data_IF_221982443238
#
_entry.id   IF_221982443238
#
_cell.length_a   1.000
_cell.length_b   1.000
_cell.length_c   1.000
_cell.angle_alpha   90.00
_cell.angle_beta   90.00
_cell.angle_gamma   90.00
#
_symmetry.space_group_name_H-M   'P 1'
#
loop_
_entity.id
_entity.type
_entity.pdbx_description
1 polymer ?
#
# COMPACT_ATOMS: atom_id res chain seq x y z
N UNK A 1 -14.01 -7.79 -1.75
CA UNK A 1 -13.07 -8.64 -1.21
C UNK A 1 -11.60 -8.14 -1.10
N UNK A 2 -10.82 -8.04 -0.17
CA UNK A 2 -9.31 -8.31 -0.69
C UNK A 2 -8.71 -9.80 0.50
N UNK A 3 -7.76 -9.63 0.75
CA UNK A 3 -6.92 -10.91 1.43
C UNK A 3 -5.11 -10.42 1.49
N UNK A 4 -4.59 -10.43 2.27
CA UNK A 4 -3.84 -10.18 2.71
C UNK A 4 -2.82 -11.29 2.89
N UNK A 5 -1.75 -12.00 1.95
CA UNK A 5 -0.62 -12.63 1.94
C UNK A 5 0.49 -12.46 2.40
N UNK A 6 1.05 -13.01 3.38
CA UNK A 6 2.31 -12.95 3.50
C UNK A 6 3.31 -13.56 2.71
N UNK A 7 4.56 -12.89 2.51
CA UNK A 7 5.51 -13.57 1.65
C UNK A 7 6.89 -13.91 2.57
N UNK A 8 7.35 -15.17 2.14
CA UNK A 8 8.33 -15.88 2.52
C UNK A 8 9.57 -15.27 2.10
N UNK A 9 10.15 -14.80 3.12
CA UNK A 9 11.69 -14.89 2.63
C UNK A 9 12.16 -15.30 1.56
N UNK A 10 11.79 -16.17 1.47
CA UNK A 10 12.18 -17.75 -0.11
C UNK A 10 11.53 -17.41 -1.42
N UNK A 11 10.57 -16.58 -1.59
CA UNK A 11 9.50 -16.14 -1.99
C UNK A 11 10.32 -15.36 -3.19
N UNK A 12 10.19 -15.56 -4.96
CA UNK A 12 10.70 -14.63 -5.82
C UNK A 12 10.11 -13.08 -5.99
N UNK A 13 8.75 -13.39 -5.76
CA UNK A 13 8.15 -11.70 -5.20
C UNK A 13 8.50 -11.08 -4.51
N UNK A 14 9.18 -11.86 -2.90
CA UNK A 14 9.53 -11.15 -1.76
C UNK A 14 11.12 -10.53 -2.37
N UNK A 15 11.67 -11.38 -3.31
CA UNK A 15 13.27 -11.37 -3.49
C UNK A 15 13.03 -9.73 -4.19
N UNK A 16 12.24 -9.54 -5.53
CA UNK A 16 12.12 -8.72 -6.17
C UNK A 16 12.34 -7.35 -5.98
N UNK A 17 11.01 -7.21 -4.67
CA UNK A 17 10.62 -6.02 -3.87
C UNK A 17 11.43 -5.43 -3.51
N UNK A 18 12.32 -6.48 -2.75
CA UNK A 18 13.26 -6.00 -2.04
C UNK A 18 14.62 -5.52 -3.11
N UNK A 19 14.66 -5.81 -3.50
CA UNK A 19 15.31 -5.40 -4.93
C UNK A 19 15.45 -4.12 -5.27
N UNK A 20 14.36 -3.37 -4.93
CA UNK A 20 13.88 -2.31 -5.56
C UNK A 20 14.11 -1.19 -4.43
N UNK A 21 14.10 -1.16 -2.88
CA UNK A 21 14.43 -0.47 -1.87
C UNK A 21 16.23 -0.35 -2.36
N UNK A 22 16.20 0.76 -2.52
CA UNK A 22 17.71 1.58 -2.64
C UNK A 22 18.24 2.07 -1.54
N UNK A 23 17.89 0.97 -0.52
CA UNK A 23 18.20 1.65 0.94
C UNK A 23 19.31 0.83 1.41
N UNK A 24 20.64 1.27 2.43
CA UNK A 24 21.18 0.22 3.04
C UNK A 24 20.70 -0.40 3.70
N UNK A 25 21.17 -2.54 3.44
CA UNK A 25 20.08 -3.13 4.77
C UNK A 25 20.28 -2.78 6.21
N UNK A 26 21.49 -1.76 6.66
CA UNK A 26 21.49 -1.78 7.83
C UNK A 26 20.58 -0.43 8.07
N UNK A 27 20.11 0.36 7.39
CA UNK A 27 18.83 1.77 7.50
C UNK A 27 17.64 0.92 7.86
N UNK A 28 17.21 0.14 7.74
CA UNK A 28 15.91 -0.17 8.04
C UNK A 28 16.07 -2.00 8.30
N UNK A 29 14.81 -2.07 8.99
CA UNK A 29 14.30 -3.69 9.11
C UNK A 29 13.21 -4.19 8.92
N UNK A 30 13.18 -4.83 7.57
CA UNK A 30 11.80 -5.43 7.22
C UNK A 30 11.41 -6.56 8.06
N UNK A 31 10.24 -5.57 8.52
CA UNK A 31 9.53 -6.79 9.49
C UNK A 31 8.28 -7.80 8.44
N UNK A 32 7.88 -7.60 7.86
CA UNK A 32 7.02 -8.87 7.32
C UNK A 32 6.80 -7.66 5.89
N UNK A 33 6.68 -8.32 4.61
CA UNK A 33 5.85 -7.89 3.27
C UNK A 33 4.68 -8.48 3.26
N UNK A 34 3.86 -8.09 3.32
CA UNK A 34 2.23 -8.33 2.97
C UNK A 34 1.93 -8.20 1.16
N UNK A 35 1.32 -9.43 0.55
CA UNK A 35 0.48 -8.70 -0.62
C UNK A 35 -0.39 -8.74 -0.80
N UNK A 36 -0.91 -7.63 -1.06
CA UNK A 36 -2.93 -7.44 -1.20
C UNK A 36 -3.09 -8.43 -2.36
N UNK A 37 -4.05 -9.34 -2.28
CA UNK A 37 -4.55 -9.87 -3.13
C UNK A 37 -6.27 -9.13 -3.23
N UNK A 38 -6.46 -8.58 -4.49
CA UNK A 38 -7.54 -8.14 -4.34
C UNK A 38 -8.71 -9.00 -5.22
N UNK A 39 -9.82 -9.13 -5.13
CA UNK A 39 -10.59 -9.25 -6.36
C UNK A 39 -11.13 -8.38 -7.85
N UNK A 40 -10.90 -9.40 -8.60
CA UNK A 40 -10.94 -8.63 -10.04
C UNK A 40 -12.04 -7.40 -10.32
N UNK A 41 -13.03 -7.56 -9.95
CA UNK A 41 -13.72 -6.30 -9.95
C UNK A 41 -13.07 -5.05 -9.00
N UNK A 42 -11.99 -5.09 -8.10
CA UNK A 42 -11.65 -3.91 -7.64
C UNK A 42 -10.12 -4.06 -8.68
N UNK A 43 -9.27 -4.77 -9.20
CA UNK A 43 -8.53 -4.73 -10.45
C UNK A 43 -9.23 -4.14 -11.87
N UNK A 44 -10.14 -4.55 -12.26
CA UNK A 44 -10.60 -4.30 -13.30
C UNK A 44 -11.07 -2.36 -12.93
N UNK A 45 -11.67 -2.02 -11.82
CA UNK A 45 -11.37 -0.36 -11.52
C UNK A 45 -9.85 0.21 -12.37
N UNK A 46 -8.94 0.00 -11.65
CA UNK A 46 -7.87 0.42 -12.30
C UNK A 46 -7.33 -0.15 -13.52
N UNK A 47 -7.53 -1.18 -14.45
CA UNK A 47 -7.07 -1.55 -15.40
C UNK A 47 -7.99 -1.02 -16.81
N UNK A 48 -9.45 -0.71 -16.52
CA UNK A 48 -10.16 0.07 -17.07
C UNK A 48 -9.63 1.33 -17.57
N UNK A 49 -9.22 1.75 -16.25
CA UNK A 49 -8.64 4.01 -16.23
C UNK A 49 -7.29 3.73 -16.84
N UNK A 50 -6.98 2.22 -16.99
CA UNK A 50 -5.66 2.31 -17.64
C UNK A 50 -5.70 2.23 -19.22
N UNK A 51 -6.91 1.23 -19.42
CA UNK A 51 -7.09 0.93 -21.04
C UNK A 51 -7.34 1.98 -21.65
N UNK A 52 -8.12 3.13 -20.72
CA UNK A 52 -8.99 4.58 -21.84
C UNK A 52 -7.31 5.56 -21.87
N UNK A 53 -6.83 5.20 -21.20
CA UNK A 53 -5.44 6.42 -21.02
C UNK A 53 -4.40 5.47 -21.91
N UNK A 54 -4.09 5.45 -23.52
CA UNK A 54 -2.63 5.70 -23.66
C UNK A 54 -2.01 4.76 -23.24
N UNK A 55 -2.01 3.44 -23.74
CA UNK A 55 -0.57 2.15 -23.53
C UNK A 55 0.27 3.06 -22.61
N UNK A 56 0.56 3.54 -21.76
CA UNK A 56 1.30 4.14 -20.94
C UNK A 56 1.92 2.73 -20.15
N UNK A 57 3.39 2.97 -19.98
CA UNK A 57 3.97 1.87 -19.36
C UNK A 57 3.60 1.70 -17.89
N UNK A 58 3.44 0.47 -17.93
CA UNK A 58 3.34 0.65 -16.11
C UNK A 58 4.57 0.85 -14.97
N UNK A 59 4.40 1.68 -14.30
CA UNK A 59 5.34 1.88 -13.69
C UNK A 59 5.15 1.99 -12.05
N UNK A 60 6.27 1.00 -11.54
CA UNK A 60 6.29 0.64 -10.33
C UNK A 60 6.45 1.55 -9.41
N UNK A 61 5.95 2.05 -8.37
CA UNK A 61 6.03 3.04 -7.34
C UNK A 61 5.99 2.75 -5.64
N UNK A 62 6.44 3.10 -4.86
CA UNK A 62 6.68 2.91 -3.83
C UNK A 62 5.41 4.42 -3.16
N UNK A 63 4.69 4.20 -2.51
CA UNK A 63 3.88 5.16 -0.77
C UNK A 63 3.87 4.56 0.09
N UNK A 64 4.47 5.83 0.91
CA UNK A 64 4.31 5.53 1.93
C UNK A 64 3.15 6.17 2.98
N UNK A 65 2.92 5.43 4.23
CA UNK A 65 1.60 5.84 4.75
C UNK A 65 1.48 5.41 5.99
N UNK A 66 0.81 6.33 6.83
CA UNK A 66 0.23 6.02 8.18
C UNK A 66 0.25 4.52 8.60
N UNK A 67 0.14 3.89 9.77
CA UNK A 67 -0.11 2.95 9.95
C UNK A 67 -1.71 2.43 10.26
N UNK A 68 -1.97 1.66 10.08
CA UNK A 68 -3.68 1.15 10.58
C UNK A 68 -3.91 1.27 11.82
N UNK A 69 -5.01 1.78 12.24
CA UNK A 69 -5.47 1.63 13.61
C UNK A 69 -5.53 0.70 14.75
N UNK A 70 -5.61 -0.76 13.84
CA UNK A 70 -5.47 -1.97 14.66
C UNK A 70 -4.51 -2.20 13.85
N UNK A 71 -3.61 -2.85 13.67
CA UNK A 71 -2.45 -3.55 12.69
C UNK A 71 -2.60 -5.02 13.23
N UNK A 72 -3.02 -5.78 13.93
CA UNK A 72 -3.13 -6.86 14.35
C UNK A 72 -4.29 -7.74 13.58
N UNK A 73 -5.29 -7.02 13.07
CA UNK A 73 -6.52 -7.34 12.28
C UNK A 73 -6.46 -7.23 10.90
N UNK A 74 -5.37 -6.73 10.50
CA UNK A 74 -5.33 -6.54 8.98
C UNK A 74 -6.00 -7.41 8.18
N UNK A 75 -5.63 -9.11 8.04
CA UNK A 75 -6.31 -9.89 7.39
C UNK A 75 -7.70 -9.89 7.26
N UNK A 76 -8.40 -9.09 8.41
CA UNK A 76 -10.01 -9.70 8.48
C UNK A 76 -10.46 -8.31 7.94
N UNK A 77 -11.01 -7.99 6.68
CA UNK A 77 -11.65 -6.87 5.86
C UNK A 77 -12.59 -6.11 6.50
N UNK A 78 -13.45 -6.84 7.23
CA UNK A 78 -14.57 -6.82 8.55
C UNK A 78 -13.97 -5.71 9.76
N UNK A 79 -12.78 -6.11 9.96
CA UNK A 79 -11.85 -5.11 11.16
C UNK A 79 -11.74 -3.99 10.97
N UNK A 80 -11.11 -3.76 9.66
CA UNK A 80 -10.76 -2.80 9.36
C UNK A 80 -11.98 -1.24 9.48
N UNK A 81 -11.14 0.00 10.17
CA UNK A 81 -11.81 1.00 10.73
C UNK A 81 -12.81 1.33 9.03
N UNK A 82 -13.75 2.50 9.18
CA UNK A 82 -14.70 2.96 8.08
C UNK A 82 -14.17 4.55 7.79
N UNK A 83 -12.99 4.73 8.71
CA UNK A 83 -12.25 6.02 8.39
C UNK A 83 -11.47 6.09 7.27
N UNK A 84 -11.43 7.15 6.55
CA UNK A 84 -10.94 7.18 4.61
C UNK A 84 -9.68 7.52 5.22
N UNK A 85 -9.31 8.76 5.80
CA UNK A 85 -8.14 9.21 6.88
C UNK A 85 -7.48 8.20 7.58
N UNK A 86 -7.59 6.86 7.41
CA UNK A 86 -6.76 5.71 8.53
C UNK A 86 -6.03 5.16 6.95
N UNK A 87 -4.56 5.49 7.39
CA UNK A 87 -3.66 4.97 6.17
C UNK A 87 -3.93 3.97 5.58
N UNK A 88 -3.49 2.66 6.12
CA UNK A 88 -3.33 1.35 5.95
C UNK A 88 -4.92 0.86 5.24
N UNK A 89 -6.09 1.24 6.36
CA UNK A 89 -7.35 0.71 6.34
C UNK A 89 -7.99 1.48 5.16
N UNK A 90 -7.59 2.73 4.67
CA UNK A 90 -8.35 3.50 3.72
C UNK A 90 -8.12 2.73 2.68
N UNK A 91 -6.67 2.50 2.23
CA UNK A 91 -6.53 2.46 0.95
C UNK A 91 -6.60 1.04 0.90
N UNK A 92 -6.37 0.14 2.19
CA UNK A 92 -7.31 -1.61 1.89
C UNK A 92 -8.53 -1.52 1.42
N UNK A 93 -9.51 -0.51 1.84
CA UNK A 93 -10.82 -0.65 1.67
C UNK A 93 -11.51 -0.04 0.36
N UNK A 94 -10.72 1.49 -0.20
CA UNK A 94 -10.94 1.94 -1.20
C UNK A 94 -10.09 2.34 -2.27
N UNK A 95 -8.62 2.05 -1.72
CA UNK A 95 -7.47 2.35 -2.84
C UNK A 95 -6.81 4.04 -2.46
N UNK A 96 -5.91 4.20 -3.22
CA UNK A 96 -5.37 5.70 -3.38
C UNK A 96 -6.52 6.83 -3.50
N UNK A 97 -7.11 7.23 -2.41
CA UNK A 97 -8.43 7.86 -2.89
C UNK A 97 -6.99 9.85 -2.50
N UNK A 98 -7.39 10.63 -3.72
CA UNK A 98 -6.86 12.15 -3.51
C UNK A 98 -7.44 12.59 -2.25
N UNK A 99 -8.28 12.47 -2.05
CA UNK A 99 -8.99 13.05 -1.12
C UNK A 99 -8.75 13.02 0.63
N UNK A 100 -8.08 11.40 0.16
CA UNK A 100 -7.15 11.53 1.99
C UNK A 100 -5.88 11.70 2.52
N UNK A 101 -5.32 12.04 1.00
CA UNK A 101 -4.18 13.00 1.14
C UNK A 101 -4.44 14.44 1.76
N UNK A 102 -4.73 14.57 3.32
CA UNK A 102 -4.68 15.52 3.89
C UNK A 102 -4.07 16.94 3.30
N UNK A 103 -5.53 18.11 2.63
CA UNK A 103 -4.65 19.43 1.94
C UNK A 103 -3.24 19.84 2.42
N UNK A 104 -2.59 19.74 3.55
CA UNK A 104 -1.62 20.20 4.66
C UNK A 104 -0.57 19.80 4.82
N UNK A 105 0.17 18.61 4.55
CA UNK A 105 0.68 17.47 4.86
C UNK A 105 2.10 18.03 3.67
N UNK A 106 2.20 19.08 2.58
CA UNK A 106 3.10 19.46 2.00
C UNK A 106 3.92 21.00 2.67
N UNK A 107 4.62 20.25 3.35
CA UNK A 107 5.31 21.55 4.48
C UNK A 107 5.21 21.92 5.54
N UNK A 108 4.69 20.56 6.18
CA UNK A 108 5.01 20.66 8.06
C UNK A 108 6.35 20.09 8.13
N UNK A 109 7.49 21.00 8.41
CA UNK A 109 8.54 20.21 9.13
C UNK A 109 8.41 19.48 9.97
N UNK A 110 8.26 18.21 10.16
CA UNK A 110 8.90 17.76 11.34
C UNK A 110 9.61 17.62 12.09
N UNK A 111 9.92 17.92 13.18
CA UNK A 111 11.13 17.76 13.62
C UNK A 111 12.02 16.04 14.04
N UNK A 112 13.01 16.11 13.55
CA UNK A 112 12.94 14.90 14.28
C UNK A 112 13.45 14.95 15.70
N UNK A 113 12.67 14.11 16.29
CA UNK A 113 13.46 13.71 17.80
C UNK A 113 14.10 12.54 18.06
#
# INVERSE_FOLDING_TARGET
MFSLKPLSKMDPEYQEIISHFDLPPSSYTIHNILKIEMEWFYINRFDHVVMWSWKKPIIRLFHGTKHACNVWELNESNKLCDNIECGVCGILKFGNLLKMARPNFAGSVVPLV
#
